data_IF_354723021091
#
_entry.id   IF_354723021091
#
_cell.length_a   1.000
_cell.length_b   1.000
_cell.length_c   1.000
_cell.angle_alpha   90.00
_cell.angle_beta   90.00
_cell.angle_gamma   90.00
#
_symmetry.space_group_name_H-M   'P 1'
#
loop_
_entity.id
_entity.type
_entity.pdbx_description
1 polymer ?
#
# COMPACT_ATOMS: atom_id res chain seq x y z
N UNK A 1 31.34 34.98 -77.11
CA UNK A 1 31.50 33.90 -75.95
C UNK A 1 30.75 34.34 -75.15
N UNK A 2 29.62 33.29 -75.15
CA UNK A 2 28.45 32.48 -74.93
C UNK A 2 29.00 32.05 -73.12
N UNK A 3 28.26 33.16 -72.22
CA UNK A 3 28.50 32.57 -70.84
C UNK A 3 27.43 31.47 -70.34
N UNK A 4 27.94 30.21 -69.65
CA UNK A 4 27.44 29.37 -69.34
C UNK A 4 27.31 29.50 -67.94
N UNK A 5 25.89 29.87 -67.66
CA UNK A 5 25.54 29.53 -66.00
C UNK A 5 25.15 28.32 -65.73
N UNK A 6 26.12 27.87 -65.00
CA UNK A 6 25.63 26.79 -63.86
C UNK A 6 24.49 27.58 -62.53
N UNK A 7 23.70 26.21 -62.77
CA UNK A 7 22.21 26.29 -61.53
C UNK A 7 23.03 25.60 -60.64
N UNK A 8 22.92 25.67 -59.57
CA UNK A 8 23.63 24.63 -58.15
C UNK A 8 22.47 24.66 -57.74
N UNK A 9 21.73 23.83 -57.18
CA UNK A 9 20.47 23.08 -56.71
C UNK A 9 20.68 23.59 -55.18
N UNK A 10 20.05 24.39 -54.59
CA UNK A 10 19.95 24.61 -53.18
C UNK A 10 19.00 23.37 -52.74
N UNK A 11 19.86 22.33 -52.18
CA UNK A 11 19.02 21.09 -51.34
C UNK A 11 18.44 21.71 -50.26
N UNK A 12 17.08 22.27 -49.66
CA UNK A 12 16.88 22.68 -48.20
C UNK A 12 16.71 21.36 -47.57
N UNK A 13 17.24 20.83 -46.99
CA UNK A 13 17.24 19.88 -45.74
C UNK A 13 16.33 20.44 -44.92
N UNK A 14 15.09 19.95 -44.90
CA UNK A 14 13.74 20.38 -43.92
C UNK A 14 14.03 19.73 -42.60
N UNK A 15 14.66 19.74 -41.76
CA UNK A 15 14.94 19.45 -40.11
C UNK A 15 13.91 19.35 -40.05
N UNK A 16 13.02 18.21 -39.86
CA UNK A 16 11.26 18.41 -39.10
C UNK A 16 11.96 18.41 -37.32
N UNK A 17 11.86 19.44 -37.13
CA UNK A 17 11.53 19.63 -35.91
C UNK A 17 10.26 18.67 -34.97
N UNK A 18 10.64 17.12 -35.06
CA UNK A 18 10.03 16.60 -34.26
C UNK A 18 10.03 16.72 -32.73
N UNK A 19 9.14 17.67 -32.33
CA UNK A 19 8.99 18.22 -30.71
C UNK A 19 9.12 16.80 -30.04
N UNK A 20 9.96 16.82 -29.09
CA UNK A 20 10.06 16.18 -27.98
C UNK A 20 9.11 15.45 -27.13
N UNK A 21 8.25 14.70 -27.19
CA UNK A 21 6.94 14.09 -27.00
C UNK A 21 6.93 14.40 -25.47
N UNK A 22 5.84 14.71 -24.65
CA UNK A 22 5.51 14.59 -23.41
C UNK A 22 5.18 13.73 -22.53
N UNK A 23 5.34 12.94 -21.51
CA UNK A 23 4.40 12.95 -20.80
C UNK A 23 3.00 12.21 -20.92
N UNK A 24 2.12 13.03 -20.98
CA UNK A 24 1.32 13.06 -21.20
C UNK A 24 0.92 12.23 -22.42
N UNK A 25 1.04 12.74 -23.57
CA UNK A 25 1.18 12.49 -25.50
C UNK A 25 1.52 10.86 -25.10
N UNK A 26 3.31 10.40 -24.43
CA UNK A 26 3.59 9.19 -24.45
C UNK A 26 2.36 8.02 -23.35
N UNK A 27 1.61 8.33 -22.27
CA UNK A 27 0.40 7.82 -21.81
C UNK A 27 -0.45 8.02 -22.67
N UNK A 28 -0.72 8.78 -23.77
CA UNK A 28 -2.12 8.76 -24.08
C UNK A 28 -1.81 7.18 -25.79
N UNK A 29 -0.40 7.39 -26.18
CA UNK A 29 -0.46 6.66 -26.71
C UNK A 29 -0.30 5.21 -26.31
N UNK A 30 0.14 4.69 -25.22
CA UNK A 30 0.69 3.34 -24.84
C UNK A 30 -0.99 3.31 -24.16
N UNK A 31 -1.69 4.56 -23.62
CA UNK A 31 -3.09 3.63 -22.91
C UNK A 31 -3.87 2.24 -23.21
N UNK A 32 -4.20 2.30 -25.02
CA UNK A 32 -4.47 1.29 -25.28
C UNK A 32 -4.36 -0.11 -24.87
N UNK A 33 -2.61 -0.22 -25.23
CA UNK A 33 -1.83 -1.38 -24.80
C UNK A 33 -2.47 -1.78 -23.26
N UNK A 34 -2.27 -0.55 -22.36
CA UNK A 34 -2.02 -0.52 -20.90
C UNK A 34 -3.22 -1.23 -20.19
N UNK A 35 -4.63 -0.85 -20.79
CA UNK A 35 -5.61 -1.44 -20.83
C UNK A 35 -6.46 -2.80 -20.93
N UNK A 36 -4.98 -3.17 -21.90
CA UNK A 36 -5.43 -4.53 -21.93
C UNK A 36 -4.33 -5.56 -21.10
N UNK A 37 -3.20 -4.91 -20.45
CA UNK A 37 -2.24 -5.43 -19.52
C UNK A 37 -3.04 -5.57 -18.22
N UNK A 38 -4.11 -4.04 -17.68
CA UNK A 38 -4.74 -3.96 -17.24
C UNK A 38 -6.13 -4.92 -16.38
N UNK A 39 -6.53 -5.40 -18.01
CA UNK A 39 -7.99 -6.08 -17.85
C UNK A 39 -7.70 -7.55 -17.46
N UNK A 40 -6.34 -7.97 -17.77
CA UNK A 40 -6.01 -9.21 -17.89
C UNK A 40 -5.77 -9.47 -16.46
N UNK A 41 -5.07 -8.87 -15.63
CA UNK A 41 -4.56 -8.36 -14.62
C UNK A 41 -5.98 -8.69 -13.31
N UNK A 42 -6.58 -7.93 -13.30
CA UNK A 42 -8.07 -7.60 -12.81
C UNK A 42 -8.49 -9.28 -13.28
N UNK A 43 -8.73 -9.52 -14.23
CA UNK A 43 -9.80 -11.06 -14.42
C UNK A 43 -9.21 -12.35 -13.97
N UNK A 44 -7.15 -11.88 -13.56
CA UNK A 44 -6.34 -12.92 -13.36
C UNK A 44 -6.17 -12.73 -11.77
N UNK A 45 -6.27 -12.32 -10.88
CA UNK A 45 -5.84 -11.69 -9.84
C UNK A 45 -4.99 -12.89 -8.59
N UNK A 46 -4.16 -12.56 -7.79
CA UNK A 46 -3.64 -13.11 -7.35
C UNK A 46 -3.11 -12.67 -5.54
N UNK A 47 -3.33 -14.22 -4.82
CA UNK A 47 -3.51 -13.57 -3.36
C UNK A 47 -2.44 -13.46 -3.05
N UNK A 48 -1.86 -12.97 -1.92
CA UNK A 48 -0.29 -12.16 -1.04
C UNK A 48 0.38 -13.75 -1.10
N UNK A 49 1.68 -13.64 -1.54
CA UNK A 49 2.76 -14.63 -1.41
C UNK A 49 2.40 -15.80 -2.65
N UNK A 50 1.59 -15.59 -3.55
CA UNK A 50 1.18 -16.47 -4.74
C UNK A 50 1.38 -15.51 -5.99
N UNK A 51 1.58 -14.55 -6.24
CA UNK A 51 1.54 -13.52 -7.55
C UNK A 51 2.48 -13.76 -8.58
N UNK A 52 2.63 -15.12 -8.86
CA UNK A 52 3.68 -15.98 -9.67
C UNK A 52 3.36 -15.31 -11.44
N UNK A 53 1.91 -15.23 -11.65
CA UNK A 53 1.61 -14.64 -12.95
C UNK A 53 1.61 -13.53 -12.91
N UNK A 54 1.31 -12.45 -11.56
CA UNK A 54 1.18 -11.22 -11.90
C UNK A 54 2.36 -10.50 -12.05
N UNK A 55 3.58 -10.94 -11.31
CA UNK A 55 5.22 -10.93 -10.93
C UNK A 55 5.55 -10.59 -12.50
N UNK A 56 5.63 -12.23 -13.30
CA UNK A 56 6.01 -12.41 -14.48
C UNK A 56 5.03 -11.62 -15.87
N UNK A 57 4.23 -10.86 -15.67
CA UNK A 57 3.81 -10.06 -16.33
C UNK A 57 4.27 -9.12 -16.01
N UNK A 58 4.66 -8.08 -14.92
CA UNK A 58 5.22 -7.41 -14.89
C UNK A 58 7.13 -7.28 -14.80
N UNK A 59 7.52 -8.27 -14.41
CA UNK A 59 9.07 -8.49 -15.19
C UNK A 59 8.83 -9.15 -16.38
N UNK A 60 8.03 -9.16 -17.62
CA UNK A 60 8.06 -9.06 -18.90
C UNK A 60 8.00 -7.79 -19.57
N UNK A 61 7.01 -6.70 -19.02
CA UNK A 61 6.63 -5.50 -19.17
C UNK A 61 8.18 -4.58 -19.11
N UNK A 62 8.68 -4.68 -17.50
CA UNK A 62 9.99 -4.01 -17.52
C UNK A 62 11.29 -4.53 -18.61
N UNK A 63 11.37 -5.97 -18.86
CA UNK A 63 12.16 -6.14 -19.52
C UNK A 63 12.20 -5.50 -21.05
N UNK A 64 10.50 -5.86 -22.07
CA UNK A 64 10.36 -4.64 -22.76
C UNK A 64 10.82 -2.87 -22.91
N UNK A 65 10.52 -2.55 -21.83
CA UNK A 65 10.67 -1.36 -21.74
C UNK A 65 12.35 -1.02 -21.13
N UNK A 66 13.29 -1.82 -21.37
CA UNK A 66 14.65 -2.22 -21.20
C UNK A 66 15.48 -1.68 -20.32
N UNK A 67 14.94 -2.30 -19.13
CA UNK A 67 15.32 -2.64 -17.86
C UNK A 67 15.92 -3.79 -17.64
N UNK A 68 17.11 -4.08 -17.10
CA UNK A 68 17.51 -5.19 -16.35
C UNK A 68 16.36 -5.82 -15.63
N UNK A 69 16.23 -7.16 -14.97
CA UNK A 69 15.07 -7.43 -14.51
C UNK A 69 15.43 -8.71 -13.76
N UNK A 70 15.20 -8.70 -12.28
CA UNK A 70 15.40 -10.29 -11.53
C UNK A 70 14.28 -10.34 -10.78
N UNK A 71 14.20 -11.40 -10.87
CA UNK A 71 13.04 -11.95 -10.60
C UNK A 71 12.65 -12.82 -9.30
N UNK A 72 11.83 -13.22 -8.76
CA UNK A 72 11.46 -14.10 -6.93
C UNK A 72 12.85 -13.12 -6.00
N UNK A 73 12.71 -11.94 -5.94
CA UNK A 73 13.52 -11.17 -5.07
C UNK A 73 12.74 -11.15 -3.54
N UNK A 74 13.15 -11.62 -2.51
CA UNK A 74 12.50 -11.75 -1.38
C UNK A 74 12.86 -12.74 -0.20
N UNK A 75 12.47 -12.79 0.87
CA UNK A 75 12.96 -13.78 1.66
C UNK A 75 11.93 -13.79 2.80
N UNK A 76 10.88 -14.55 2.97
CA UNK A 76 9.77 -14.08 3.87
C UNK A 76 10.19 -15.43 4.99
N UNK A 77 10.00 -14.81 6.26
CA UNK A 77 10.73 -15.97 7.55
C UNK A 77 9.83 -17.12 7.27
N UNK A 78 8.97 -17.49 6.68
CA UNK A 78 8.19 -18.80 6.10
C UNK A 78 9.02 -19.75 5.44
N UNK A 79 9.35 -21.12 6.26
CA UNK A 79 10.38 -22.31 5.17
C UNK A 79 9.51 -22.37 3.96
N UNK A 80 9.98 -22.24 2.98
CA UNK A 80 9.25 -22.97 1.85
C UNK A 80 8.59 -22.32 0.66
N UNK A 81 8.56 -21.15 1.37
CA UNK A 81 7.46 -20.09 0.99
C UNK A 81 8.29 -19.34 -0.33
N UNK A 82 8.38 -19.08 -1.90
CA UNK A 82 8.54 -18.58 -3.00
C UNK A 82 7.86 -16.78 -2.62
N UNK A 83 8.84 -16.00 -2.58
CA UNK A 83 9.05 -14.34 -2.87
C UNK A 83 8.99 -13.76 -4.10
N UNK A 84 7.69 -13.51 -5.07
CA UNK A 84 7.58 -12.77 -6.12
C UNK A 84 8.23 -11.86 -6.77
N UNK A 85 8.96 -11.47 -5.52
CA UNK A 85 9.41 -9.86 -5.95
C UNK A 85 10.00 -9.60 -7.30
N UNK A 86 9.99 -8.62 -7.58
CA UNK A 86 10.74 -7.90 -8.80
C UNK A 86 11.69 -6.55 -8.88
N UNK A 87 13.02 -6.52 -9.36
CA UNK A 87 13.55 -5.35 -9.26
C UNK A 87 14.13 -5.73 -10.37
N UNK A 88 13.64 -4.04 -11.48
CA UNK A 88 13.93 -4.20 -12.36
C UNK A 88 14.87 -2.89 -12.53
N UNK A 89 15.88 -2.82 -13.03
CA UNK A 89 17.07 -1.68 -13.28
C UNK A 89 16.85 -1.08 -14.57
N UNK A 90 16.86 0.22 -14.68
CA UNK A 90 17.08 1.17 -15.83
C UNK A 90 18.31 2.24 -15.65
N UNK A 91 19.56 2.15 -16.31
CA UNK A 91 20.31 3.04 -15.82
C UNK A 91 20.42 4.14 -17.33
N UNK A 92 20.83 5.32 -16.97
CA UNK A 92 20.52 6.20 -18.22
C UNK A 92 22.00 7.67 -17.31
N UNK A 93 23.05 6.92 -17.75
CA UNK A 93 24.35 7.34 -17.00
C UNK A 93 24.59 7.64 -15.31
N UNK A 94 25.30 8.58 -15.05
CA UNK A 94 25.34 8.90 -13.31
C UNK A 94 24.78 9.94 -13.23
N UNK A 95 23.97 9.70 -11.59
CA UNK A 95 23.46 10.55 -11.15
C UNK A 95 22.23 9.95 -9.94
N UNK A 96 21.16 10.35 -9.35
CA UNK A 96 20.55 10.33 -8.04
C UNK A 96 19.85 8.36 -8.40
N UNK A 97 19.56 7.54 -7.53
CA UNK A 97 18.77 6.95 -7.70
C UNK A 97 17.59 6.99 -7.14
N UNK A 98 16.57 6.63 -7.75
CA UNK A 98 15.13 6.60 -7.52
C UNK A 98 14.46 5.28 -7.37
N UNK A 99 14.01 4.86 -6.19
CA UNK A 99 13.18 3.67 -6.15
C UNK A 99 11.56 3.67 -6.45
N UNK A 100 10.76 3.10 -7.54
CA UNK A 100 9.47 3.34 -7.82
C UNK A 100 9.05 2.06 -7.56
N UNK A 101 8.05 2.06 -6.80
CA UNK A 101 7.50 0.79 -6.37
C UNK A 101 5.90 0.39 -6.56
N UNK A 102 5.69 -0.41 -7.11
CA UNK A 102 4.14 -1.40 -7.25
C UNK A 102 4.25 -2.65 -6.22
N UNK A 103 2.61 -2.48 -5.68
CA UNK A 103 2.31 -3.94 -5.23
C UNK A 103 1.74 -4.72 -6.19
N UNK A 104 1.43 -5.80 -6.01
CA UNK A 104 0.94 -6.72 -7.11
C UNK A 104 0.03 -7.97 -6.90
N UNK A 105 -0.50 -8.06 -4.90
CA UNK A 105 -1.14 -9.08 -4.40
C UNK A 105 -2.58 -8.20 -4.54
N UNK A 106 -3.67 -9.50 -4.77
CA UNK A 106 -5.42 -9.16 -4.46
C UNK A 106 -5.47 -9.84 -3.04
N UNK A 107 -6.85 -9.62 -2.95
CA UNK A 107 -7.78 -10.05 -1.78
C UNK A 107 -8.46 -10.99 -1.82
N UNK A 108 -9.26 -11.60 -0.66
CA UNK A 108 -9.96 -12.87 -1.01
C UNK A 108 -10.96 -12.29 -0.46
N UNK A 109 -12.11 -12.05 -1.74
CA UNK A 109 -12.89 -11.17 -2.33
C UNK A 109 -13.87 -11.88 -3.00
N UNK A 110 -14.89 -11.85 -3.07
CA UNK A 110 -16.18 -12.59 -4.43
C UNK A 110 -16.33 -10.80 -5.11
N UNK A 111 -15.56 -10.84 -6.56
CA UNK A 111 -16.50 -9.71 -6.97
C UNK A 111 -17.71 -9.33 -7.57
N UNK A 112 -18.26 -7.80 -7.38
CA UNK A 112 -19.79 -8.14 -7.22
C UNK A 112 -19.52 -6.65 -8.69
N UNK A 113 -18.50 -6.28 -9.29
CA UNK A 113 -18.52 -4.90 -10.21
C UNK A 113 -19.37 -4.72 -11.02
N UNK A 114 -19.50 -5.99 -11.76
CA UNK A 114 -20.40 -6.23 -13.08
C UNK A 114 -19.70 -6.08 -14.22
N UNK A 115 -18.33 -5.80 -13.88
CA UNK A 115 -17.46 -6.09 -14.93
C UNK A 115 -17.43 -6.58 -16.12
N UNK A 116 -17.19 -6.56 -17.47
CA UNK A 116 -17.06 -7.46 -18.29
C UNK A 116 -15.74 -8.30 -18.21
N UNK A 117 -14.82 -7.98 -17.64
CA UNK A 117 -13.83 -8.38 -17.56
C UNK A 117 -13.45 -8.87 -15.37
N UNK A 118 -14.71 -8.55 -14.98
CA UNK A 118 -14.44 -9.23 -13.47
C UNK A 118 -13.93 -10.50 -13.13
N UNK A 119 -13.19 -10.49 -12.01
CA UNK A 119 -13.00 -11.87 -11.85
C UNK A 119 -13.36 -13.18 -11.28
N UNK A 120 -13.38 -14.62 -11.53
CA UNK A 120 -14.05 -15.07 -11.55
C UNK A 120 -12.90 -16.66 -10.68
N UNK A 121 -11.86 -15.69 -10.59
CA UNK A 121 -11.10 -16.78 -9.53
C UNK A 121 -11.38 -17.04 -8.35
N UNK A 122 -11.03 -18.82 -8.28
CA UNK A 122 -10.84 -19.01 -6.80
C UNK A 122 -9.41 -19.61 -6.38
N UNK A 123 -9.00 -19.42 -5.58
CA UNK A 123 -7.39 -20.01 -5.06
C UNK A 123 -7.57 -20.71 -3.73
N UNK A 124 -6.66 -20.94 -3.60
CA UNK A 124 -6.35 -21.63 -1.78
C UNK A 124 -5.36 -20.72 -1.70
N UNK A 125 -6.23 -20.43 -0.34
CA UNK A 125 -5.53 -18.86 0.88
C UNK A 125 -4.40 -19.84 1.67
N UNK A 126 -3.93 -19.16 2.81
CA UNK A 126 -2.45 -19.74 2.89
C UNK A 126 -3.09 -20.75 4.28
N UNK A 127 -4.39 -20.72 4.66
CA UNK A 127 -4.76 -22.05 5.41
C UNK A 127 -5.26 -23.04 4.66
N UNK A 128 -4.96 -23.24 3.05
CA UNK A 128 -5.57 -24.29 2.21
C UNK A 128 -7.21 -24.05 2.09
N UNK A 129 -7.75 -22.91 2.59
CA UNK A 129 -9.36 -22.77 2.32
C UNK A 129 -9.47 -22.36 0.50
N UNK A 130 -10.03 -22.55 -0.09
CA UNK A 130 -10.70 -22.18 -1.03
C UNK A 130 -11.51 -20.92 -1.34
N UNK A 131 -10.86 -19.45 -1.96
CA UNK A 131 -11.24 -18.49 -1.52
C UNK A 131 -11.77 -17.34 -2.84
N UNK A 132 -12.27 -16.84 -2.82
CA UNK A 132 -12.68 -15.87 -4.24
C UNK A 132 -11.47 -15.16 -4.28
N UNK A 133 -11.03 -14.77 -5.41
CA UNK A 133 -10.15 -13.23 -5.49
C UNK A 133 -10.63 -12.39 -6.47
N UNK A 134 -10.40 -11.10 -5.66
CA UNK A 134 -10.10 -9.68 -6.78
C UNK A 134 -9.51 -9.12 -5.80
N UNK A 135 -8.59 -7.93 -7.18
CA UNK A 135 -8.15 -7.04 -6.95
C UNK A 135 -8.95 -5.46 -6.21
N UNK A 136 -9.39 -5.73 -5.32
CA UNK A 136 -10.15 -4.60 -4.36
C UNK A 136 -9.52 -3.70 -3.60
N UNK A 137 -8.04 -3.89 -4.09
CA UNK A 137 -7.44 -2.80 -3.75
C UNK A 137 -6.67 -2.01 -4.51
N UNK A 138 -6.72 -2.17 -5.84
CA UNK A 138 -6.05 -1.14 -7.09
C UNK A 138 -4.84 -1.54 -7.58
N UNK A 139 -4.29 -3.07 -6.94
CA UNK A 139 -2.84 -3.55 -7.46
C UNK A 139 -2.58 -3.36 -8.35
N UNK A 140 -3.68 -4.05 -9.71
CA UNK A 140 -3.83 -3.64 -10.71
C UNK A 140 -3.51 -2.44 -11.31
N UNK A 141 -4.65 -1.68 -11.04
CA UNK A 141 -4.19 -0.32 -11.89
C UNK A 141 -2.47 0.28 -10.94
N UNK A 142 -2.03 0.21 -10.37
CA UNK A 142 -0.53 0.33 -9.54
C UNK A 142 0.47 -0.24 -10.70
N UNK A 143 0.38 -1.62 -10.97
CA UNK A 143 1.11 -2.06 -11.69
C UNK A 143 1.30 -2.04 -13.05
N UNK A 144 0.01 -0.97 -13.34
CA UNK A 144 -0.33 -1.07 -14.83
C UNK A 144 0.45 0.04 -15.13
N UNK A 145 0.12 1.01 -14.19
CA UNK A 145 0.84 2.52 -13.92
C UNK A 145 2.20 2.50 -13.97
N UNK A 146 3.08 1.29 -12.82
CA UNK A 146 4.65 1.42 -12.81
C UNK A 146 4.95 0.79 -14.38
N UNK A 147 4.31 -0.52 -14.89
CA UNK A 147 4.66 -0.48 -16.15
C UNK A 147 4.94 0.71 -17.39
N UNK A 148 3.21 1.68 -17.24
CA UNK A 148 3.61 2.65 -18.39
C UNK A 148 4.55 3.53 -18.01
N UNK A 149 4.93 4.17 -16.86
CA UNK A 149 5.70 4.53 -16.55
C UNK A 149 7.32 4.55 -16.68
N UNK A 150 7.50 2.91 -16.68
CA UNK A 150 8.63 2.44 -17.39
C UNK A 150 9.03 2.51 -18.56
N UNK A 151 7.70 2.49 -19.37
CA UNK A 151 7.77 2.61 -21.18
C UNK A 151 8.02 4.19 -21.10
N UNK A 152 7.53 4.94 -20.88
CA UNK A 152 7.48 6.14 -20.64
C UNK A 152 8.80 6.88 -20.58
N UNK A 153 9.55 6.82 -19.51
CA UNK A 153 10.65 6.97 -18.72
C UNK A 153 11.93 6.46 -20.24
N UNK A 154 11.81 4.87 -20.68
CA UNK A 154 12.76 4.33 -21.48
C UNK A 154 12.85 5.68 -22.88
N UNK A 155 11.36 5.97 -22.74
CA UNK A 155 11.17 6.77 -24.51
C UNK A 155 12.05 8.37 -24.10
N UNK A 156 12.18 9.29 -22.85
CA UNK A 156 12.48 10.37 -22.46
C UNK A 156 14.09 10.25 -21.86
N UNK A 157 14.89 9.07 -22.19
CA UNK A 157 16.13 8.91 -21.65
C UNK A 157 17.01 10.13 -21.98
N UNK A 158 16.76 11.00 -22.91
CA UNK A 158 17.76 12.23 -23.48
C UNK A 158 17.03 13.42 -22.41
N UNK A 159 15.81 13.01 -21.10
CA UNK A 159 15.23 14.23 -20.16
C UNK A 159 16.04 14.55 -18.95
N UNK A 160 17.17 12.88 -18.76
CA UNK A 160 17.12 12.41 -17.52
C UNK A 160 18.37 11.66 -17.48
N UNK A 161 18.80 11.81 -16.34
CA UNK A 161 20.03 10.95 -15.59
C UNK A 161 19.90 10.45 -14.46
N UNK A 162 20.66 9.03 -14.22
CA UNK A 162 20.50 8.17 -12.72
C UNK A 162 20.09 6.89 -12.93
N UNK A 163 19.68 6.59 -12.05
CA UNK A 163 18.86 5.30 -11.78
C UNK A 163 17.90 4.70 -11.26
N UNK A 164 16.87 4.14 -12.42
CA UNK A 164 15.52 3.99 -11.51
C UNK A 164 15.06 2.53 -11.06
N UNK A 165 15.15 2.00 -9.56
CA UNK A 165 14.84 1.07 -9.33
C UNK A 165 13.00 0.83 -9.29
N UNK A 166 12.77 -0.18 -10.49
CA UNK A 166 11.57 0.05 -10.41
C UNK A 166 11.39 -1.70 -9.77
N UNK A 167 10.23 -1.30 -8.72
CA UNK A 167 9.85 -2.73 -7.71
C UNK A 167 8.41 -2.88 -7.75
N UNK A 168 8.30 -4.59 -8.44
CA UNK A 168 7.12 -5.34 -8.88
C UNK A 168 7.20 -5.97 -6.79
N UNK A 169 6.04 -5.12 -6.08
CA UNK A 169 6.29 -5.65 -4.40
C UNK A 169 5.06 -6.45 -4.61
N UNK A 170 5.45 -8.02 -4.04
CA UNK A 170 4.38 -9.09 -3.29
C UNK A 170 3.88 -8.66 -1.86
N UNK A 171 2.55 -9.28 -1.48
CA UNK A 171 2.23 -9.36 -0.11
C UNK A 171 2.49 -7.90 0.60
N UNK A 172 1.86 -7.26 -0.02
CA UNK A 172 1.58 -5.55 0.62
C UNK A 172 0.03 -5.98 1.82
N UNK A 173 -0.89 -6.57 1.36
CA UNK A 173 -2.14 -7.01 2.03
C UNK A 173 -1.90 -8.18 3.35
N UNK A 174 -0.57 -8.01 3.69
CA UNK A 174 -0.22 -9.10 4.53
C UNK A 174 0.87 -8.35 5.29
N UNK A 175 1.55 -6.93 4.88
CA UNK A 175 2.37 -6.41 5.30
C UNK A 175 3.92 -7.08 5.58
N UNK A 176 4.04 -7.73 4.43
CA UNK A 176 5.44 -8.50 4.77
C UNK A 176 6.36 -8.31 3.51
N UNK A 177 5.47 -7.72 2.56
CA UNK A 177 6.57 -8.04 0.81
C UNK A 177 7.49 -7.13 0.96
N UNK A 178 7.85 -5.77 1.43
CA UNK A 178 8.46 -4.73 1.24
C UNK A 178 9.65 -5.25 2.68
N UNK A 179 9.02 -6.17 3.55
CA UNK A 179 10.39 -6.49 4.49
C UNK A 179 10.82 -7.52 3.83
N UNK A 180 10.03 -8.55 3.21
CA UNK A 180 11.07 -9.56 2.98
C UNK A 180 11.80 -9.27 1.51
N UNK A 181 11.68 -7.98 1.05
CA UNK A 181 12.78 -7.77 0.14
C UNK A 181 13.97 -7.21 0.12
N UNK A 182 13.63 -6.37 1.43
CA UNK A 182 14.55 -6.04 2.00
C UNK A 182 15.98 -6.74 3.08
N UNK A 183 15.50 -7.66 3.34
CA UNK A 183 15.49 -8.68 4.15
C UNK A 183 16.58 -9.97 3.23
N UNK A 184 16.05 -9.76 1.97
CA UNK A 184 16.69 -10.60 0.82
C UNK A 184 17.89 -9.48 0.10
N UNK A 185 18.19 -8.52 0.60
CA UNK A 185 19.71 -7.63 0.38
C UNK A 185 18.87 -6.84 -0.53
N UNK A 186 18.26 -6.05 -0.42
CA UNK A 186 17.33 -5.34 -1.79
C UNK A 186 18.12 -4.13 -1.87
N UNK A 187 18.81 -3.30 -0.59
CA UNK A 187 19.86 -2.40 -0.41
C UNK A 187 21.22 -2.55 -0.63
N UNK A 188 21.82 -3.85 -0.64
CA UNK A 188 22.91 -4.83 -0.69
C UNK A 188 23.50 -5.19 -2.11
N UNK A 189 22.14 -5.34 -2.60
CA UNK A 189 22.58 -6.01 -4.10
C UNK A 189 22.70 -5.11 -5.75
N UNK A 190 21.55 -4.29 -4.90
CA UNK A 190 20.82 -2.92 -5.72
C UNK A 190 21.66 -1.57 -5.21
N UNK A 191 21.75 -0.51 -5.90
CA UNK A 191 21.84 1.12 -5.44
C UNK A 191 21.12 1.47 -4.70
N UNK A 192 21.19 1.29 -3.36
CA UNK A 192 20.60 2.35 -2.27
C UNK A 192 20.13 3.67 -2.84
N UNK A 193 18.62 3.69 -2.69
CA UNK A 193 17.84 5.01 -3.36
C UNK A 193 18.18 6.18 -2.65
N UNK A 194 17.94 7.39 -3.36
CA UNK A 194 18.22 8.57 -2.93
C UNK A 194 16.39 8.75 -2.76
N UNK A 195 15.84 8.66 -3.15
CA UNK A 195 14.09 8.56 -3.10
C UNK A 195 13.55 7.80 -3.34
N UNK A 196 12.59 7.47 -2.40
CA UNK A 196 11.41 6.35 -2.84
C UNK A 196 10.05 6.91 -3.04
N UNK A 197 9.47 6.30 -4.51
CA UNK A 197 8.09 6.92 -4.71
C UNK A 197 7.64 5.36 -4.51
N UNK A 198 6.03 5.78 -4.34
CA UNK A 198 4.97 5.11 -5.01
C UNK A 198 3.59 5.94 -5.24
N UNK A 199 2.46 5.02 -5.77
CA UNK A 199 1.19 5.48 -5.98
C UNK A 199 0.24 4.13 -5.90
N UNK A 200 -1.17 4.99 -5.12
CA UNK A 200 -1.94 4.34 -4.59
C UNK A 200 -3.43 4.85 -4.86
N UNK A 201 -4.00 4.07 -5.75
CA UNK A 201 -5.34 4.15 -6.32
C UNK A 201 -6.31 4.86 -4.77
N UNK A 202 -7.41 5.54 -5.22
CA UNK A 202 -8.36 6.03 -3.93
C UNK A 202 -9.48 6.29 -4.52
N UNK A 203 -10.57 5.40 -4.05
CA UNK A 203 -11.81 5.43 -3.35
C UNK A 203 -12.67 6.39 -3.69
N UNK A 204 -11.98 7.80 -2.99
CA UNK A 204 -13.13 8.85 -2.51
C UNK A 204 -12.31 9.75 -3.50
N UNK A 205 -11.17 9.69 -4.49
CA UNK A 205 -10.69 10.80 -5.11
C UNK A 205 -11.46 10.35 -6.44
N UNK A 206 -11.69 11.97 -6.61
CA UNK A 206 -12.08 12.22 -8.49
C UNK A 206 -10.88 11.71 -9.61
N UNK A 207 -11.59 10.58 -10.42
CA UNK A 207 -10.55 9.87 -11.26
C UNK A 207 -10.08 11.21 -12.30
N UNK A 208 -8.67 11.58 -12.23
CA UNK A 208 -7.70 12.63 -13.35
C UNK A 208 -7.15 13.27 -11.56
N UNK A 209 -7.59 12.99 -10.41
CA UNK A 209 -7.21 14.32 -9.60
C UNK A 209 -5.71 13.44 -9.04
N UNK A 210 -4.91 14.12 -8.11
CA UNK A 210 -3.64 13.52 -7.52
C UNK A 210 -3.97 13.70 -6.29
N UNK A 211 -4.23 13.48 -5.22
CA UNK A 211 -3.94 13.86 -3.26
C UNK A 211 -2.39 13.27 -3.08
N UNK A 212 -2.11 14.40 -2.19
CA UNK A 212 -0.93 14.41 -1.32
C UNK A 212 -1.23 14.66 0.00
N UNK A 213 -0.31 13.88 1.27
CA UNK A 213 -0.49 13.61 2.17
C UNK A 213 1.10 14.30 3.03
N UNK A 214 1.11 15.42 3.58
CA UNK A 214 3.08 15.92 3.81
C UNK A 214 2.56 15.18 5.16
N UNK A 215 4.21 14.81 5.92
CA UNK A 215 4.09 13.81 6.84
C UNK A 215 3.29 12.56 6.88
N UNK A 216 2.53 12.03 8.13
CA UNK A 216 2.17 10.70 8.26
C UNK A 216 0.86 10.71 7.55
N UNK A 217 1.34 9.72 6.54
CA UNK A 217 -0.10 9.50 5.53
C UNK A 217 -0.46 8.22 5.95
N UNK A 218 0.00 7.33 6.19
CA UNK A 218 -1.35 5.66 6.84
C UNK A 218 -0.57 5.37 7.98
N UNK A 219 -0.73 4.79 9.04
CA UNK A 219 -0.96 4.61 10.64
C UNK A 219 -0.08 3.50 10.61
N UNK A 220 0.97 3.20 11.50
CA UNK A 220 1.29 1.77 11.83
C UNK A 220 0.28 0.96 12.32
N UNK A 221 0.55 -0.64 12.08
CA UNK A 221 -0.37 -1.42 12.53
C UNK A 221 0.63 -2.28 13.67
N UNK A 222 -0.20 -2.90 14.45
CA UNK A 222 0.29 -4.01 15.64
C UNK A 222 -0.94 -4.83 15.51
N UNK A 223 -0.55 -6.22 15.82
CA UNK A 223 -1.46 -7.24 16.03
C UNK A 223 -1.21 -7.25 17.54
N UNK A 224 -1.58 -8.13 18.20
CA UNK A 224 -2.17 -7.68 19.96
C UNK A 224 -2.69 -9.47 20.04
N UNK A 225 -2.67 -10.56 21.21
CA UNK A 225 -2.65 -11.33 21.26
C UNK A 225 -3.17 -11.26 22.94
N UNK A 226 -4.07 -11.62 23.49
CA UNK A 226 -4.42 -11.76 25.15
C UNK A 226 -5.48 -12.08 25.28
N UNK A 227 -4.53 -13.38 26.08
CA UNK A 227 -5.26 -14.36 26.88
C UNK A 227 -5.52 -14.10 28.41
N UNK A 228 -6.71 -14.17 28.69
CA UNK A 228 -6.85 -13.65 30.34
C UNK A 228 -7.39 -15.27 31.17
N UNK A 229 -6.96 -15.53 31.52
CA UNK A 229 -6.67 -16.77 32.64
C UNK A 229 -7.67 -16.73 33.57
N UNK A 230 -8.52 -17.43 34.15
CA UNK A 230 -9.38 -17.95 34.84
C UNK A 230 -9.12 -18.51 36.05
N UNK A 231 -10.69 -19.12 36.67
CA UNK A 231 -10.83 -20.87 37.28
C UNK A 231 -11.99 -20.91 37.09
N UNK A 232 -12.06 -22.07 36.18
CA UNK A 232 -13.69 -22.01 35.24
C UNK A 232 -14.28 -23.08 36.89
N UNK A 233 -16.02 -23.10 36.34
CA UNK A 233 -16.47 -23.82 37.18
C UNK A 233 -17.92 -23.89 37.29
N UNK A 234 -18.72 -24.36 37.92
CA UNK A 234 -20.23 -24.68 37.58
C UNK A 234 -20.68 -23.05 37.66
N UNK A 235 -21.71 -22.20 36.66
CA UNK A 235 -22.24 -21.34 36.79
C UNK A 235 -23.27 -20.69 37.71
N UNK A 236 -23.32 -21.70 38.21
CA UNK A 236 -24.42 -21.33 40.23
C UNK A 236 -23.55 -21.54 41.06
N UNK A 237 -21.95 -21.10 40.84
CA UNK A 237 -20.88 -21.54 42.05
C UNK A 237 -20.33 -20.69 41.58
N UNK A 238 -20.36 -19.15 41.44
CA UNK A 238 -19.37 -18.52 40.80
C UNK A 238 -18.12 -18.14 42.08
N UNK A 239 -18.81 -17.88 42.94
CA UNK A 239 -17.97 -17.72 43.93
C UNK A 239 -16.63 -18.61 44.15
N UNK A 240 -16.82 -19.97 43.83
CA UNK A 240 -15.48 -21.19 43.75
C UNK A 240 -14.55 -20.89 42.41
N UNK A 241 -14.82 -19.46 41.70
CA UNK A 241 -14.80 -19.65 40.28
C UNK A 241 -13.43 -18.60 40.56
N UNK A 242 -13.05 -17.93 39.55
CA UNK A 242 -12.05 -17.17 38.98
C UNK A 242 -12.82 -16.92 37.21
N UNK A 243 -13.86 -16.17 36.97
CA UNK A 243 -14.47 -15.74 35.86
C UNK A 243 -13.91 -14.98 34.75
N UNK A 244 -13.34 -15.65 33.55
CA UNK A 244 -12.30 -14.79 32.58
C UNK A 244 -13.12 -14.23 31.92
N UNK A 245 -14.56 -14.38 31.98
CA UNK A 245 -15.36 -13.30 31.27
C UNK A 245 -15.56 -12.31 31.53
N UNK A 246 -15.67 -11.95 32.48
CA UNK A 246 -16.13 -11.01 33.69
C UNK A 246 -15.11 -10.24 33.39
N UNK A 247 -14.09 -10.68 33.99
CA UNK A 247 -12.53 -9.78 33.93
C UNK A 247 -12.25 -9.61 31.96
N UNK A 248 -12.60 -10.43 31.14
CA UNK A 248 -12.38 -9.58 30.35
C UNK A 248 -12.61 -8.48 30.22
N UNK A 249 -14.31 -8.62 30.12
CA UNK A 249 -15.19 -7.35 30.02
C UNK A 249 -14.92 -6.08 30.87
N UNK A 250 -14.23 -6.30 32.11
CA UNK A 250 -14.13 -5.09 32.71
C UNK A 250 -12.75 -4.75 32.13
N UNK A 251 -11.09 -5.33 31.43
CA UNK A 251 -10.26 -5.29 30.70
C UNK A 251 -10.59 -4.10 29.72
N UNK A 252 -11.53 -5.17 28.79
CA UNK A 252 -11.86 -3.90 28.02
C UNK A 252 -12.26 -2.81 27.87
N UNK A 253 -13.39 -2.57 28.77
CA UNK A 253 -13.87 -1.24 28.77
C UNK A 253 -13.03 -0.55 30.03
N UNK A 254 -11.73 -0.91 30.56
CA UNK A 254 -10.55 -0.01 31.17
C UNK A 254 -9.32 0.16 30.01
N UNK A 255 -9.36 -0.69 29.17
CA UNK A 255 -8.49 -0.05 27.73
C UNK A 255 -9.11 1.00 27.24
N UNK A 256 -10.49 1.49 27.21
CA UNK A 256 -10.87 2.58 26.40
C UNK A 256 -10.54 4.18 26.88
N UNK A 257 -10.39 3.60 28.19
CA UNK A 257 -9.57 4.95 28.49
C UNK A 257 -8.03 5.43 28.29
N UNK A 258 -7.09 4.29 27.59
CA UNK A 258 -6.27 4.51 26.93
C UNK A 258 -6.14 5.96 25.88
N UNK A 259 -7.17 5.57 24.79
CA UNK A 259 -7.45 6.35 24.04
C UNK A 259 -7.79 7.82 23.96
N UNK A 260 -9.19 7.70 25.39
CA UNK A 260 -10.07 8.50 26.08
C UNK A 260 -9.06 9.41 27.20
N UNK A 261 -8.02 9.26 27.73
CA UNK A 261 -7.15 9.72 29.13
C UNK A 261 -6.01 9.71 29.32
N UNK A 262 -5.47 8.53 28.62
CA UNK A 262 -3.96 8.33 29.37
C UNK A 262 -2.98 8.90 27.70
N UNK A 263 -3.45 9.26 26.51
CA UNK A 263 -3.00 9.61 25.39
C UNK A 263 -3.32 10.99 24.90
N UNK A 264 -2.17 11.74 24.31
CA UNK A 264 -2.35 13.23 24.12
C UNK A 264 -3.90 13.01 22.79
N UNK A 265 -4.69 14.24 23.13
CA UNK A 265 -6.34 13.99 22.23
C UNK A 265 -5.39 14.20 21.18
N UNK A 266 -4.35 14.94 20.27
CA UNK A 266 -4.04 15.50 19.60
C UNK A 266 -3.06 14.58 18.97
N UNK A 267 -3.52 13.48 19.48
CA UNK A 267 -2.42 12.19 18.57
C UNK A 267 -3.38 11.25 18.57
N UNK A 268 -3.68 10.82 17.15
CA UNK A 268 -4.11 10.05 16.71
C UNK A 268 -3.71 8.47 16.99
N UNK A 269 -4.77 7.49 17.48
CA UNK A 269 -5.05 6.41 17.70
C UNK A 269 -5.95 5.51 17.33
N UNK A 270 -5.94 4.49 17.43
CA UNK A 270 -6.79 3.18 17.57
C UNK A 270 -6.74 2.12 18.14
N UNK A 271 -7.30 1.39 19.03
CA UNK A 271 -7.04 0.14 19.55
C UNK A 271 -8.59 -0.32 19.86
N UNK A 272 -8.75 -1.37 18.80
CA UNK A 272 -10.01 -2.27 18.60
C UNK A 272 -9.71 -3.56 19.02
N UNK A 273 -10.48 -4.17 19.71
CA UNK A 273 -10.47 -6.01 19.98
C UNK A 273 -11.39 -6.33 19.02
N UNK A 274 -10.83 -7.04 17.79
CA UNK A 274 -11.80 -7.47 16.52
C UNK A 274 -12.12 -9.29 16.81
N UNK A 275 -11.41 -9.49 17.98
CA UNK A 275 -11.75 -10.86 18.24
C UNK A 275 -12.07 -11.36 19.62
N UNK A 276 -13.07 -11.77 20.33
CA UNK A 276 -13.39 -12.26 21.44
C UNK A 276 -13.56 -13.88 21.58
N UNK A 277 -13.19 -14.77 22.25
CA UNK A 277 -13.53 -16.58 22.67
C UNK A 277 -13.44 -16.89 23.86
N UNK A 278 -14.00 -17.11 24.16
CA UNK A 278 -14.46 -17.88 25.93
C UNK A 278 -15.63 -18.72 25.96
N UNK A 279 -15.49 -19.44 27.13
CA UNK A 279 -16.91 -20.61 26.98
C UNK A 279 -17.19 -21.50 26.01
N UNK A 280 -18.13 -22.58 26.22
CA UNK A 280 -18.76 -23.36 25.21
C UNK A 280 -20.33 -23.54 25.61
N UNK A 281 -20.63 -23.64 26.89
CA UNK A 281 -21.99 -23.55 27.39
C UNK A 281 -22.58 -22.52 28.72
N UNK A 282 -23.71 -22.37 28.52
CA UNK A 282 -24.17 -21.21 29.29
C UNK A 282 -24.02 -21.13 31.20
N UNK A 283 -24.17 -22.63 31.32
CA UNK A 283 -23.58 -23.06 32.82
C UNK A 283 -22.62 -23.96 32.76
N UNK A 284 -21.15 -23.08 32.28
CA UNK A 284 -19.84 -23.38 32.35
C UNK A 284 -18.96 -22.38 32.42
N UNK A 285 -18.46 -22.08 33.06
CA UNK A 285 -17.64 -21.02 33.52
C UNK A 285 -16.34 -21.21 32.78
N UNK A 286 -15.67 -21.03 31.60
CA UNK A 286 -14.39 -21.11 31.51
C UNK A 286 -12.88 -20.99 32.07
N UNK A 287 -12.23 -21.74 31.67
CA UNK A 287 -10.80 -21.40 32.24
C UNK A 287 -9.61 -20.28 31.92
N UNK A 288 -10.03 -19.55 30.84
CA UNK A 288 -9.39 -18.60 29.48
C UNK A 288 -10.38 -18.25 28.83
N UNK A 289 -10.21 -16.69 28.31
CA UNK A 289 -10.85 -16.10 27.83
C UNK A 289 -9.74 -15.36 26.56
N UNK A 290 -9.95 -15.78 24.97
CA UNK A 290 -8.60 -15.28 24.24
C UNK A 290 -9.43 -14.18 23.50
N UNK A 291 -8.50 -12.95 23.49
CA UNK A 291 -8.57 -11.77 22.58
C UNK A 291 -7.58 -11.33 21.66
N UNK A 292 -8.11 -10.85 20.75
CA UNK A 292 -7.62 -10.37 19.61
C UNK A 292 -7.77 -8.46 19.36
N UNK A 293 -6.01 -8.03 19.42
CA UNK A 293 -6.76 -6.29 19.07
C UNK A 293 -5.45 -6.07 17.83
N UNK A 294 -6.23 -5.01 17.60
CA UNK A 294 -5.14 -4.22 16.55
C UNK A 294 -4.90 -2.73 17.01
N UNK A 295 -3.66 -2.62 17.06
CA UNK A 295 -3.55 -1.01 17.41
C UNK A 295 -2.89 -0.33 16.33
N UNK A 296 -3.16 1.14 15.98
CA UNK A 296 -3.02 2.14 15.00
C UNK A 296 -2.77 3.52 15.53
N UNK A 297 -1.38 3.34 15.03
CA UNK A 297 -0.75 4.77 15.25
C UNK A 297 0.20 5.45 14.83
N UNK A 298 0.26 6.99 14.90
CA UNK A 298 1.25 7.32 13.44
C UNK A 298 2.89 7.18 14.64
N UNK A 299 2.84 7.99 15.51
CA UNK A 299 4.50 7.78 16.31
C UNK A 299 5.01 7.20 17.37
N UNK A 300 6.00 6.73 17.24
CA UNK A 300 6.48 5.28 17.67
C UNK A 300 6.80 5.54 19.18
N UNK A 301 6.67 6.80 19.38
CA UNK A 301 6.45 6.82 21.31
C UNK A 301 4.58 7.24 22.30
N UNK A 302 3.81 6.87 20.55
CA UNK A 302 2.44 7.17 21.24
C UNK A 302 2.36 5.43 21.10
N UNK A 303 2.37 4.55 20.21
CA UNK A 303 2.85 3.05 20.21
C UNK A 303 3.15 2.72 21.47
N UNK A 304 4.96 2.82 21.66
CA UNK A 304 5.15 2.26 22.67
C UNK A 304 4.09 2.52 24.13
N UNK A 305 3.90 3.62 24.19
CA UNK A 305 2.91 3.84 25.30
C UNK A 305 1.47 3.02 25.44
N UNK A 306 0.76 2.65 24.29
CA UNK A 306 0.06 2.45 24.42
C UNK A 306 -0.16 0.92 24.32
N UNK A 307 1.04 0.29 23.54
CA UNK A 307 1.15 -1.08 23.98
C UNK A 307 1.48 -1.56 25.37
N UNK A 308 2.44 -0.75 26.36
CA UNK A 308 2.33 -0.59 27.87
C UNK A 308 1.32 -0.21 28.69
N UNK A 309 0.51 0.19 28.12
CA UNK A 309 -0.91 0.33 28.86
C UNK A 309 -1.58 -0.65 28.97
N UNK A 310 -1.70 -1.40 27.71
CA UNK A 310 -2.51 -2.48 27.40
C UNK A 310 -2.23 -3.76 28.30
N UNK A 311 -1.00 -3.99 28.16
CA UNK A 311 -0.27 -4.88 29.66
C UNK A 311 -0.76 -4.43 30.94
N UNK A 312 -0.32 -3.12 31.08
CA UNK A 312 -0.61 -2.60 32.33
C UNK A 312 -1.76 -2.81 32.97
N UNK A 313 -3.14 -2.28 32.04
CA UNK A 313 -4.55 -2.42 32.67
C UNK A 313 -5.00 -3.70 32.55
N UNK A 314 -4.47 -4.31 31.48
CA UNK A 314 -5.01 -6.02 32.05
C UNK A 314 -4.32 -6.64 33.32
N UNK A 315 -3.22 -6.19 33.73
CA UNK A 315 -2.83 -6.68 34.60
C UNK A 315 -3.32 -6.07 36.05
N UNK A 316 -3.52 -5.11 35.78
CA UNK A 316 -4.54 -4.01 37.18
C UNK A 316 -6.22 -4.49 37.43
N UNK A 317 -6.46 -5.01 36.76
CA UNK A 317 -8.02 -5.55 36.05
C UNK A 317 -7.85 -6.69 36.85
N UNK A 318 -6.86 -7.67 36.86
CA UNK A 318 -6.52 -9.17 37.17
C UNK A 318 -6.34 -8.67 39.34
N UNK A 319 -5.58 -7.65 39.29
CA UNK A 319 -4.88 -8.10 40.91
C UNK A 319 -6.39 -7.32 41.56
N UNK A 320 -6.92 -6.59 41.01
CA UNK A 320 -8.38 -6.44 41.06
C UNK A 320 -9.64 -7.11 41.40
N UNK A 321 -9.44 -8.03 40.31
CA UNK A 321 -10.34 -9.57 40.55
C UNK A 321 -9.72 -10.64 41.37
N UNK A 322 -8.74 -10.71 41.91
CA UNK A 322 -7.82 -11.55 42.90
C UNK A 322 -7.54 -12.70 41.63
N UNK A 323 -6.89 -12.27 40.68
CA UNK A 323 -6.19 -13.29 39.90
C UNK A 323 -5.04 -13.67 41.03
N UNK A 324 -4.34 -14.88 41.01
CA UNK A 324 -3.60 -15.75 41.18
C UNK A 324 -2.11 -14.81 40.25
N UNK A 325 -1.20 -15.09 41.19
CA UNK A 325 0.26 -14.35 39.96
C UNK A 325 0.55 -15.05 39.19
N UNK A 326 0.23 -16.48 39.02
CA UNK A 326 0.53 -17.88 38.06
C UNK A 326 -0.20 -17.15 37.33
N UNK A 327 -1.52 -16.89 36.86
CA UNK A 327 -2.66 -16.86 36.03
C UNK A 327 -2.96 -15.24 35.63
N UNK A 328 -1.67 -14.41 35.95
CA UNK A 328 -1.88 -12.88 35.23
C UNK A 328 -1.94 -13.06 33.73
N UNK A 329 -2.65 -12.21 33.15
CA UNK A 329 -3.18 -12.04 31.96
C UNK A 329 -1.62 -12.32 30.80
N UNK A 330 -1.60 -12.37 30.04
CA UNK A 330 -0.55 -13.27 28.85
C UNK A 330 -0.77 -11.55 27.95
N UNK A 331 -0.53 -10.90 27.53
CA UNK A 331 -0.22 -9.96 26.33
C UNK A 331 0.53 -10.14 25.35
N UNK A 332 0.71 -11.03 24.34
CA UNK A 332 1.50 -10.87 23.31
C UNK A 332 0.87 -10.08 21.96
N UNK A 333 2.50 -9.22 21.90
CA UNK A 333 2.66 -8.31 20.43
C UNK A 333 3.47 -9.37 19.63
N UNK A 334 2.82 -9.29 18.37
CA UNK A 334 3.27 -9.72 16.92
C UNK A 334 4.26 -8.93 16.62
N UNK A 335 5.25 -8.36 16.72
CA UNK A 335 6.72 -8.23 16.20
C UNK A 335 6.86 -8.30 14.92
N UNK A 336 6.59 -9.57 14.49
CA UNK A 336 6.43 -9.89 12.72
C UNK A 336 5.43 -9.11 12.07
N UNK A 337 4.30 -8.95 12.93
CA UNK A 337 3.21 -8.23 12.21
C UNK A 337 3.14 -6.91 12.30
N UNK A 338 4.38 -5.69 12.99
CA UNK A 338 4.12 -4.67 12.97
C UNK A 338 4.55 -4.06 11.55
N UNK A 339 3.91 -2.94 11.24
CA UNK A 339 4.15 -2.11 10.25
C UNK A 339 4.30 -0.70 10.81
N UNK A 340 5.24 -0.20 10.67
CA UNK A 340 5.66 1.39 10.91
C UNK A 340 4.70 2.40 10.09
N UNK A 341 4.29 3.62 10.39
CA UNK A 341 3.60 4.53 9.93
C UNK A 341 4.55 5.08 8.69
N UNK A 342 3.10 4.90 7.72
CA UNK A 342 3.77 5.60 6.34
C UNK A 342 4.03 7.14 6.31
N UNK A 343 5.56 7.43 6.18
CA UNK A 343 6.05 9.05 6.39
C UNK A 343 6.34 9.37 4.93
N UNK A 344 5.43 10.36 4.54
CA UNK A 344 5.95 11.29 3.45
C UNK A 344 7.03 12.43 3.68
N UNK A 345 7.78 12.48 2.86
CA UNK A 345 8.95 13.48 3.55
C UNK A 345 8.18 15.05 3.11
N UNK A 346 7.86 15.83 4.05
CA UNK A 346 6.92 17.05 4.03
C UNK A 346 7.64 18.07 2.81
N UNK A 347 9.29 17.77 2.27
CA UNK A 347 10.06 18.91 1.48
C UNK A 347 9.81 17.96 0.12
N UNK A 348 9.94 16.82 0.21
CA UNK A 348 9.35 16.19 -0.93
C UNK A 348 8.05 16.49 -1.35
N UNK A 349 7.14 15.97 -0.60
CA UNK A 349 6.18 16.58 -0.76
C UNK A 349 5.43 17.43 -1.56
N UNK A 350 6.17 18.30 -0.92
CA UNK A 350 6.00 20.19 -1.37
C UNK A 350 6.67 20.12 -2.64
N UNK A 351 7.78 19.57 -2.86
CA UNK A 351 8.43 19.76 -4.42
C UNK A 351 7.70 19.32 -5.49
N UNK A 352 7.46 18.09 -5.26
CA UNK A 352 6.95 16.87 -6.16
C UNK A 352 5.26 17.54 -6.42
N UNK A 353 4.44 17.95 -5.31
CA UNK A 353 2.96 18.85 -5.44
C UNK A 353 3.07 19.98 -6.43
N UNK A 354 4.18 20.48 -6.57
CA UNK A 354 4.87 21.90 -7.63
C UNK A 354 4.93 20.80 -8.63
N UNK A 355 5.77 19.95 -9.36
CA UNK A 355 5.50 19.12 -10.12
C UNK A 355 4.09 18.82 -11.23
N UNK A 356 3.70 17.56 -10.00
CA UNK A 356 2.66 17.58 -10.21
C UNK A 356 0.89 18.26 -10.95
N UNK A 357 0.99 19.87 -10.43
CA UNK A 357 0.43 20.74 -10.31
C UNK A 357 0.43 21.12 -11.86
N UNK A 358 2.07 21.50 -12.45
CA UNK A 358 2.27 21.93 -13.59
C UNK A 358 1.99 21.02 -14.62
N UNK A 359 2.14 19.55 -14.17
CA UNK A 359 1.63 18.11 -15.12
C UNK A 359 0.36 18.35 -15.32
N UNK A 360 -0.57 18.52 -14.29
CA UNK A 360 -1.93 17.99 -14.38
C UNK A 360 -2.86 19.30 -14.48
N UNK A 361 -2.11 19.89 -13.98
CA UNK A 361 -3.52 21.71 -13.58
C UNK A 361 -3.40 21.65 -12.13
N UNK A 362 -3.40 22.97 -11.53
CA UNK A 362 -3.48 23.32 -10.05
C UNK A 362 -4.60 22.70 -9.42
N UNK A 363 -5.65 22.44 -9.88
CA UNK A 363 -7.07 22.06 -9.33
C UNK A 363 -7.11 20.60 -9.57
N UNK A 364 -6.44 19.92 -10.01
CA UNK A 364 -6.66 18.68 -10.13
C UNK A 364 -5.23 18.37 -9.10
N UNK A 365 -4.63 18.82 -8.04
CA UNK A 365 -3.83 18.00 -6.96
C UNK A 365 -4.33 18.70 -5.63
N UNK A 366 -4.55 17.68 -4.95
CA UNK A 366 -5.42 18.32 -3.76
C UNK A 366 -4.46 17.93 -2.82
N UNK A 367 -4.73 18.33 -1.52
CA UNK A 367 -4.27 17.52 -0.28
C UNK A 367 -5.07 17.17 0.15
N UNK A 368 -5.20 15.73 1.25
CA UNK A 368 -6.05 15.33 1.96
C UNK A 368 -5.48 14.88 3.12
N UNK A 369 -6.04 14.77 4.43
CA UNK A 369 -6.09 14.16 5.73
C UNK A 369 -5.77 12.60 5.25
N UNK A 370 -4.26 12.32 6.47
CA UNK A 370 -4.09 11.37 7.07
C UNK A 370 -5.36 10.23 6.76
N UNK A 371 -5.05 8.84 6.58
CA UNK A 371 -5.70 7.70 7.40
C UNK A 371 -5.47 6.90 8.36
N UNK A 372 -6.22 5.90 8.78
CA UNK A 372 -5.44 4.73 9.73
C UNK A 372 -5.17 3.10 8.96
N UNK A 373 -5.58 3.32 7.84
CA UNK A 373 -5.36 1.88 6.94
C UNK A 373 -3.68 1.64 7.06
N UNK A 374 -3.18 1.03 7.02
CA UNK A 374 -1.86 1.00 7.25
C UNK A 374 -0.89 0.21 5.82
N UNK A 375 0.39 0.72 5.47
CA UNK A 375 1.03 0.40 4.09
C UNK A 375 2.43 0.32 4.62
N UNK A 376 2.84 -0.79 3.55
CA UNK A 376 4.15 -1.26 4.24
C UNK A 376 5.48 -0.45 3.08
N UNK A 377 5.20 -0.35 2.48
CA UNK A 377 6.06 0.80 1.47
C UNK A 377 6.65 2.00 2.38
N UNK A 378 5.94 2.28 3.14
CA UNK A 378 7.29 2.64 4.61
C UNK A 378 8.09 2.05 5.00
N UNK A 379 8.70 0.50 4.58
CA UNK A 379 9.94 -0.05 4.73
C UNK A 379 11.11 0.64 4.14
N UNK A 380 10.62 0.73 2.93
CA UNK A 380 11.95 1.27 1.69
C UNK A 380 12.21 3.15 2.02
N UNK A 381 11.76 3.25 3.55
CA UNK A 381 11.99 4.78 3.45
C UNK A 381 13.57 4.46 4.83
N UNK A 382 13.39 3.23 5.43
CA UNK A 382 14.50 2.73 7.03
C UNK A 382 13.54 3.48 7.76
N UNK A 383 14.12 2.86 9.06
CA UNK A 383 13.47 3.34 10.27
C UNK A 383 13.92 4.55 10.97
N UNK A 384 14.78 5.24 10.57
CA UNK A 384 15.30 6.93 10.37
C UNK A 384 15.05 7.31 9.38
N UNK A 385 14.11 7.03 8.64
CA UNK A 385 13.59 7.81 6.91
C UNK A 385 14.86 8.45 6.54
N UNK A 386 16.32 7.77 6.61
CA UNK A 386 17.12 8.02 5.34
C UNK A 386 17.36 8.57 4.23
N UNK A 387 15.96 7.33 4.09
CA UNK A 387 15.53 7.57 2.31
C UNK A 387 13.97 8.79 2.53
N UNK A 388 13.99 9.69 1.66
CA UNK A 388 12.87 10.24 1.40
C UNK A 388 11.74 9.86 0.62
N UNK A 389 10.99 9.27 1.30
CA UNK A 389 9.64 8.64 0.64
C UNK A 389 8.67 9.41 0.58
N UNK A 390 7.93 9.31 -0.88
CA UNK A 390 6.94 9.92 -1.04
C UNK A 390 5.69 9.18 -1.75
N UNK A 391 4.30 8.85 -1.31
CA UNK A 391 3.36 8.18 -1.76
C UNK A 391 1.82 9.08 -1.65
N UNK A 392 1.98 9.38 -3.14
CA UNK A 392 0.87 9.94 -3.40
C UNK A 392 -0.52 9.09 -3.79
N UNK A 393 -1.91 9.54 -3.62
CA UNK A 393 -3.32 8.87 -4.27
C UNK A 393 -3.45 9.63 -5.39
N UNK A 394 -3.96 8.19 -6.43
CA UNK A 394 -4.22 8.56 -7.66
C UNK A 394 -5.89 8.33 -7.48
N UNK A 395 -6.72 9.39 -7.89
CA UNK A 395 -8.24 9.25 -7.66
C UNK A 395 -8.93 8.10 -8.58
N UNK A 396 -9.66 7.55 -8.52
CA UNK A 396 -10.28 6.52 -8.90
C UNK A 396 -11.58 6.17 -8.87
N UNK A 397 -12.38 7.35 -8.67
CA UNK A 397 -14.17 7.25 -8.56
C UNK A 397 -14.39 8.68 -9.93
N UNK A 398 -15.22 7.99 -10.68
CA UNK A 398 -15.93 8.95 -11.98
C UNK A 398 -16.57 10.12 -11.03
N UNK A 399 -16.44 11.73 -11.32
CA UNK A 399 -16.81 12.59 -11.11
C UNK A 399 -18.23 12.63 -10.94
N UNK A 400 -19.18 12.08 -11.55
CA UNK A 400 -20.78 12.30 -11.35
C UNK A 400 -21.17 11.51 -10.28
N UNK A 401 -20.50 10.41 -9.86
CA UNK A 401 -20.55 8.96 -8.84
C UNK A 401 -20.28 9.81 -7.74
N UNK A 402 -18.90 10.59 -7.84
CA UNK A 402 -18.63 11.76 -6.54
C UNK A 402 -19.77 12.38 -5.98
N UNK A 403 -19.93 12.97 -7.47
CA UNK A 403 -20.99 14.39 -6.87
C UNK A 403 -22.54 13.67 -7.20
N UNK A 404 -22.93 12.45 -6.86
CA UNK A 404 -23.79 11.85 -6.53
C UNK A 404 -24.06 11.12 -5.25
N UNK A 405 -22.80 10.58 -4.54
CA UNK A 405 -22.37 10.13 -3.17
C UNK A 405 -22.61 11.21 -2.43
N UNK A 406 -22.99 12.94 -2.54
CA UNK A 406 -22.59 13.49 -1.90
C UNK A 406 -23.94 14.22 -1.37
N UNK A 407 -25.41 13.57 -2.31
CA UNK A 407 -26.77 14.09 -2.13
C UNK A 407 -27.17 13.20 -0.68
N UNK A 408 -27.89 13.93 -0.37
CA UNK A 408 -28.60 13.26 1.11
C UNK A 408 -29.47 11.63 0.86
N UNK A 409 -29.30 10.94 1.75
CA UNK A 409 -29.75 9.84 1.17
C UNK A 409 -29.01 8.75 0.11
N UNK A 410 -27.70 9.14 -0.75
CA UNK A 410 -27.47 8.60 -1.26
C UNK A 410 -26.52 7.28 -0.89
N UNK A 411 -26.57 6.12 -1.33
CA UNK A 411 -25.34 5.43 -0.78
C UNK A 411 -23.39 5.70 -0.68
N UNK A 412 -23.38 5.47 0.55
CA UNK A 412 -22.12 5.65 0.14
C UNK A 412 -20.78 4.70 -0.91
N UNK A 413 -19.64 5.38 -1.12
CA UNK A 413 -18.87 4.66 -2.56
C UNK A 413 -18.61 3.97 -2.28
N UNK A 414 -18.61 2.69 -3.23
CA UNK A 414 -17.65 1.64 -2.50
C UNK A 414 -15.76 1.64 -1.95
N UNK A 415 -16.01 1.73 -1.33
CA UNK A 415 -14.41 1.64 -0.95
C UNK A 415 -13.59 1.07 -1.27
N UNK A 416 -12.64 0.74 -1.36
CA UNK A 416 -10.80 -0.32 -1.08
C UNK A 416 -11.29 -1.11 0.05
N UNK A 417 -11.13 -2.33 -0.77
CA UNK A 417 -11.32 -3.73 -0.19
C UNK A 417 -13.21 -3.80 0.08
N UNK A 418 -14.04 -3.21 -0.87
CA UNK A 418 -15.32 -3.52 -1.22
C UNK A 418 -15.18 -4.65 -2.47
N UNK A 419 -16.50 -5.37 -2.04
CA UNK A 419 -16.37 -6.50 -3.92
C UNK A 419 -16.93 -5.43 -5.07
N UNK A 420 -17.79 -4.30 -4.53
CA UNK A 420 -17.86 -3.34 -5.51
C UNK A 420 -16.97 -2.51 -6.17
N UNK A 421 -15.79 -2.16 -5.68
CA UNK A 421 -14.92 -1.34 -5.80
C UNK A 421 -14.20 -1.77 -7.29
N UNK A 422 -14.20 -0.31 -8.24
CA UNK A 422 -13.89 -0.78 -9.38
C UNK A 422 -13.20 0.80 -9.97
N UNK A 423 -12.25 0.75 -10.22
CA UNK A 423 -11.32 2.30 -10.67
C UNK A 423 -11.68 2.46 -12.15
N UNK A 424 -12.11 3.85 -12.16
CA UNK A 424 -12.10 4.29 -13.83
C UNK A 424 -10.85 4.09 -13.95
N UNK A 425 -10.37 2.92 -14.66
CA UNK A 425 -9.07 2.77 -15.06
C UNK A 425 -8.27 3.11 -16.06
N UNK A 426 -9.02 3.69 -17.38
CA UNK A 426 -8.25 5.14 -18.26
C UNK A 426 -7.90 6.27 -17.73
N UNK A 427 -8.30 6.47 -17.07
CA UNK A 427 -8.26 8.16 -16.31
C UNK A 427 -7.54 7.98 -15.18
N UNK A 428 -7.57 6.98 -14.33
CA UNK A 428 -6.66 6.53 -13.04
C UNK A 428 -5.25 6.26 -13.28
N UNK A 429 -4.98 4.90 -14.58
CA UNK A 429 -4.07 4.57 -15.10
C UNK A 429 -2.56 5.87 -16.06
N UNK A 430 -3.74 6.65 -16.76
CA UNK A 430 -2.63 7.73 -17.29
C UNK A 430 -2.50 8.50 -16.40
N UNK A 431 -3.35 8.92 -15.65
CA UNK A 431 -3.16 10.10 -14.31
C UNK A 431 -1.65 9.77 -13.59
N UNK A 432 -1.77 8.63 -13.26
CA UNK A 432 -0.52 7.41 -12.26
C UNK A 432 0.39 7.92 -13.65
N UNK A 433 0.37 7.63 -14.55
CA UNK A 433 1.61 7.53 -15.12
C UNK A 433 1.68 8.87 -15.55
N UNK A 434 1.29 9.45 -15.43
CA UNK A 434 1.66 11.38 -15.58
C UNK A 434 2.49 11.68 -14.81
N UNK A 435 1.98 11.63 -13.42
CA UNK A 435 2.65 11.96 -12.07
C UNK A 435 3.62 11.41 -11.94
N UNK A 436 3.21 10.02 -11.87
CA UNK A 436 4.52 9.47 -11.51
C UNK A 436 5.92 9.64 -12.45
N UNK A 437 5.88 9.55 -14.14
CA UNK A 437 6.78 9.92 -14.63
C UNK A 437 7.34 11.41 -14.84
N UNK A 438 6.80 12.21 -14.28
CA UNK A 438 7.17 14.07 -13.74
C UNK A 438 7.74 13.71 -12.85
N UNK A 439 7.46 13.07 -11.62
CA UNK A 439 8.20 13.00 -10.50
C UNK A 439 9.88 12.63 -10.71
N UNK A 440 9.24 11.54 -11.58
CA UNK A 440 10.79 10.74 -11.79
C UNK A 440 11.41 11.49 -12.33
N UNK A 441 11.43 12.73 -13.43
CA UNK A 441 12.04 13.06 -14.49
C UNK A 441 12.32 14.24 -13.67
N UNK A 442 11.84 14.92 -12.42
CA UNK A 442 12.52 16.07 -11.63
C UNK A 442 13.57 15.82 -10.70
N UNK A 443 13.14 14.55 -9.98
CA UNK A 443 14.12 13.85 -9.72
C UNK A 443 15.64 13.26 -10.06
N UNK A 444 15.11 13.19 -11.28
CA UNK A 444 16.84 12.79 -12.04
C UNK A 444 17.09 13.88 -12.82
N UNK A 445 16.45 14.90 -13.32
CA UNK A 445 16.87 15.84 -14.14
C UNK A 445 18.01 16.39 -14.43
N UNK A 446 18.44 16.50 -15.83
CA UNK A 446 19.78 17.27 -16.13
C UNK A 446 20.24 18.51 -15.68
#
# INVERSE_FOLDING_TARGET
>A
MIARFTIVPLIVFAVSAFGQQTSEQIADAELPSLLTIYKDLHSHPELSMFEERSSSIVARELKAAGCEVTERVGKYDRPGTTCFGIVGVMKNGDGPVVLVRSDMDALPIHEETGAAYASTVTAKNRDGQDVPVMHACGHDVHMTSLIGTARALSKLKDRWRGTILFIGQPAEEVVSGANAMLKDGLYTRWPKPDYALALHDDGDIEAGKIAVVPGYSHAASDSVDVTVKGAGGHGAYPHRTRDPIVLAAEIINAWQTIISRDKNPLDPAVVSIGSIHGGTKHNIIPDEVKMQLTVRTYKPEVREAILSAIDRIAKGCAIAAAIPPDKMPDVHVHENEHTPATYNNPELVKREAAVLKTALGNDNVVEKPPIMASEDFCAYSLPDHSIPAFMFNVGAVAPDVIAQSKKPGAPPLPSLHSSKFLPVADVTIRTGIVGMTNCVLDLLKK
#
